data_IF_704312492451
#
_entry.id   IF_704312492451
#
_cell.length_a   1.000
_cell.length_b   1.000
_cell.length_c   1.000
_cell.angle_alpha   90.00
_cell.angle_beta   90.00
_cell.angle_gamma   90.00
#
_symmetry.space_group_name_H-M   'P 1'
#
loop_
_entity.id
_entity.type
_entity.pdbx_description
1 polymer ?
#
# COMPACT_ATOMS: atom_id res chain seq x y z
N UNK A 1 -3.91 -18.67 -23.82
CA UNK A 1 -4.56 -19.62 -22.79
C UNK A 1 -3.93 -19.73 -21.78
N UNK A 2 -2.47 -19.36 -21.87
CA UNK A 2 -1.91 -19.50 -20.18
C UNK A 2 -2.29 -18.32 -19.41
N UNK A 3 -2.94 -17.47 -19.57
CA UNK A 3 -3.35 -16.49 -18.88
C UNK A 3 -4.46 -16.80 -18.17
N UNK A 4 -5.70 -17.94 -18.75
CA UNK A 4 -6.55 -18.21 -18.05
C UNK A 4 -6.13 -19.05 -17.06
N UNK A 5 -5.53 -19.63 -17.31
CA UNK A 5 -4.43 -20.69 -16.25
C UNK A 5 -4.01 -20.64 -15.03
N UNK A 6 -3.52 -19.11 -14.87
CA UNK A 6 -2.82 -18.37 -14.08
C UNK A 6 -3.96 -17.82 -13.49
N UNK A 7 -4.80 -16.90 -14.01
CA UNK A 7 -6.20 -16.33 -13.34
C UNK A 7 -6.77 -17.67 -12.29
N UNK A 8 -6.91 -18.76 -13.23
CA UNK A 8 -7.77 -19.90 -12.39
C UNK A 8 -6.91 -20.33 -11.13
N UNK A 9 -5.73 -20.61 -10.89
CA UNK A 9 -4.69 -21.36 -10.25
C UNK A 9 -4.42 -19.89 -9.17
N UNK A 10 -4.76 -18.45 -9.56
CA UNK A 10 -4.70 -17.44 -8.53
C UNK A 10 -5.59 -17.69 -7.78
N UNK A 11 -7.18 -17.44 -8.29
CA UNK A 11 -8.34 -17.70 -8.12
C UNK A 11 -8.49 -18.95 -6.78
N UNK A 12 -8.34 -19.95 -7.50
CA UNK A 12 -8.27 -20.96 -6.80
C UNK A 12 -7.44 -20.78 -5.07
N UNK A 13 -6.12 -19.99 -5.45
CA UNK A 13 -5.08 -20.39 -3.98
C UNK A 13 -5.86 -19.38 -3.58
N UNK A 14 -6.46 -18.21 -3.88
CA UNK A 14 -7.43 -16.85 -3.32
C UNK A 14 -8.18 -17.48 -2.49
N UNK A 15 -9.33 -18.62 -2.65
CA UNK A 15 -10.30 -19.06 -2.81
C UNK A 15 -9.68 -20.10 -1.41
N UNK A 16 -8.75 -20.65 -1.57
CA UNK A 16 -8.54 -21.66 -0.31
C UNK A 16 -7.78 -21.50 0.33
N UNK A 17 -6.95 -19.86 0.48
CA UNK A 17 -6.37 -19.42 1.57
C UNK A 17 -7.89 -18.44 2.21
N UNK A 18 -8.59 -18.09 1.83
CA UNK A 18 -9.83 -17.22 2.51
C UNK A 18 -10.70 -18.23 2.84
N UNK A 19 -10.77 -19.94 2.85
CA UNK A 19 -11.65 -20.51 3.44
C UNK A 19 -10.83 -21.03 4.72
N UNK A 20 -9.44 -20.94 4.31
CA UNK A 20 -8.59 -21.78 5.51
C UNK A 20 -8.69 -20.77 6.74
N UNK A 21 -8.99 -19.33 6.35
CA UNK A 21 -9.10 -18.37 7.42
C UNK A 21 -10.44 -18.49 8.49
N UNK A 22 -11.32 -19.42 8.03
CA UNK A 22 -12.92 -18.95 8.41
C UNK A 22 -13.04 -20.82 8.95
N UNK A 23 -11.44 -21.39 8.69
CA UNK A 23 -11.44 -23.01 9.12
C UNK A 23 -11.09 -22.79 11.07
N UNK A 24 -10.91 -23.31 12.10
CA UNK A 24 -10.70 -23.77 13.52
C UNK A 24 -9.35 -23.51 13.11
N UNK A 25 -8.53 -23.75 12.50
CA UNK A 25 -6.89 -23.41 12.44
C UNK A 25 -6.69 -22.15 12.12
N UNK A 26 -7.83 -21.26 11.21
CA UNK A 26 -7.41 -19.70 11.45
C UNK A 26 -7.65 -18.89 12.41
N UNK A 27 -8.54 -19.61 12.75
CA UNK A 27 -8.80 -18.63 14.21
C UNK A 27 -8.17 -19.32 15.26
N UNK A 28 -7.63 -20.89 15.23
CA UNK A 28 -6.53 -20.64 16.24
C UNK A 28 -5.06 -19.89 15.89
N UNK A 29 -4.60 -19.47 14.72
CA UNK A 29 -3.72 -18.80 13.96
C UNK A 29 -3.91 -17.36 14.79
N UNK A 30 -4.95 -16.64 14.53
CA UNK A 30 -5.34 -15.24 14.97
C UNK A 30 -5.38 -15.71 16.69
N UNK A 31 -5.72 -16.66 17.20
CA UNK A 31 -5.59 -16.20 18.66
C UNK A 31 -3.83 -16.61 19.38
N UNK A 32 -3.18 -17.58 18.86
CA UNK A 32 -2.00 -17.71 18.87
C UNK A 32 -1.10 -16.07 18.76
N UNK A 33 -1.35 -15.03 17.46
CA UNK A 33 -1.19 -13.83 17.27
C UNK A 33 -1.66 -13.03 18.56
N UNK A 34 -2.34 -13.23 18.93
CA UNK A 34 -3.05 -12.13 19.80
C UNK A 34 -2.32 -12.69 21.35
N UNK A 35 -2.20 -14.02 21.68
CA UNK A 35 -1.87 -14.07 23.32
C UNK A 35 -1.29 -15.49 23.08
N UNK A 36 -0.33 -15.60 22.83
CA UNK A 36 0.68 -17.27 22.84
C UNK A 36 0.31 -17.75 23.98
N UNK A 37 0.29 -17.33 25.33
CA UNK A 37 0.42 -17.45 26.60
C UNK A 37 -1.17 -18.27 26.63
N UNK A 38 -1.93 -17.33 26.67
CA UNK A 38 -3.74 -17.54 26.45
C UNK A 38 -3.87 -19.02 25.65
N UNK A 39 -3.28 -18.90 24.43
CA UNK A 39 -3.48 -20.03 23.81
C UNK A 39 -3.02 -21.64 24.05
N UNK A 40 -1.63 -21.61 25.07
CA UNK A 40 -1.83 -22.84 25.64
C UNK A 40 -2.48 -22.92 27.04
N UNK A 41 -3.14 -22.25 27.24
CA UNK A 41 -4.13 -22.59 28.57
C UNK A 41 -4.82 -23.34 27.84
N UNK A 42 -5.61 -22.86 27.02
CA UNK A 42 -6.69 -23.57 26.02
C UNK A 42 -6.44 -25.51 25.39
N UNK A 43 -5.11 -25.62 26.04
CA UNK A 43 -4.76 -26.88 25.33
C UNK A 43 -3.92 -27.14 24.37
N UNK A 44 -3.91 -26.29 23.22
CA UNK A 44 -3.25 -26.34 21.93
C UNK A 44 -1.89 -26.00 21.74
N UNK A 45 -0.82 -26.51 21.52
CA UNK A 45 0.71 -26.35 20.94
C UNK A 45 0.28 -25.09 20.11
N UNK A 46 0.91 -24.01 20.63
CA UNK A 46 1.13 -22.62 19.34
C UNK A 46 2.19 -23.16 18.61
N UNK A 47 2.99 -23.86 19.20
CA UNK A 47 4.16 -23.77 18.12
C UNK A 47 3.76 -25.24 16.60
N UNK A 48 2.97 -25.93 16.91
CA UNK A 48 2.33 -26.58 16.28
C UNK A 48 1.60 -25.76 15.25
N UNK A 49 0.56 -24.93 16.02
CA UNK A 49 -0.60 -23.89 14.90
C UNK A 49 0.64 -23.02 13.78
N UNK A 50 2.24 -22.72 14.42
CA UNK A 50 2.95 -21.27 13.94
C UNK A 50 3.53 -22.76 12.48
N UNK A 51 4.03 -23.26 13.02
CA UNK A 51 4.77 -24.45 12.09
C UNK A 51 3.49 -24.82 10.76
N UNK A 52 2.36 -24.74 10.75
CA UNK A 52 1.80 -25.65 9.96
C UNK A 52 1.26 -24.36 9.22
N UNK A 53 1.02 -22.62 9.56
CA UNK A 53 0.49 -21.57 8.97
C UNK A 53 2.09 -21.17 8.08
N UNK A 54 3.39 -21.91 8.49
CA UNK A 54 4.57 -21.83 7.74
C UNK A 54 4.56 -22.55 6.70
N UNK A 55 4.19 -23.32 6.63
CA UNK A 55 3.90 -24.79 5.80
C UNK A 55 3.10 -24.26 4.85
N UNK A 56 1.84 -23.92 5.21
CA UNK A 56 1.04 -23.29 4.00
C UNK A 56 1.41 -22.23 3.36
N UNK A 57 1.77 -21.13 4.25
CA UNK A 57 2.56 -20.12 3.62
C UNK A 57 3.70 -20.42 2.48
N UNK A 58 4.50 -21.12 2.96
CA UNK A 58 5.58 -21.93 1.69
C UNK A 58 4.25 -22.68 0.61
N UNK A 59 3.40 -23.70 0.80
CA UNK A 59 2.63 -23.65 -0.09
C UNK A 59 1.93 -23.23 -1.26
N UNK A 60 1.57 -21.93 -0.61
CA UNK A 60 1.11 -21.11 -1.98
C UNK A 60 1.70 -20.01 -1.95
N UNK A 61 2.84 -19.94 -1.74
CA UNK A 61 4.42 -18.87 -1.70
C UNK A 61 4.64 -19.53 -3.30
N UNK A 62 5.25 -21.22 -3.11
CA UNK A 62 5.29 -22.26 -3.91
C UNK A 62 4.02 -22.20 -5.67
N UNK A 63 3.12 -21.87 -5.14
CA UNK A 63 1.88 -21.99 -6.23
C UNK A 63 2.19 -20.41 -7.02
N UNK A 64 2.37 -19.41 -6.59
CA UNK A 64 2.96 -18.26 -6.96
C UNK A 64 4.52 -17.94 -7.48
N UNK A 65 4.96 -18.43 -6.86
CA UNK A 65 6.46 -18.71 -7.74
C UNK A 65 6.44 -19.59 -9.16
N UNK A 66 5.73 -21.11 -9.07
CA UNK A 66 5.29 -21.68 -10.41
C UNK A 66 4.54 -20.21 -11.51
N UNK A 67 3.39 -19.76 -10.87
CA UNK A 67 2.98 -19.17 -11.47
C UNK A 67 3.60 -18.29 -12.35
N UNK A 68 4.96 -17.33 -11.75
CA UNK A 68 6.10 -16.48 -11.82
C UNK A 68 6.85 -16.79 -13.08
N UNK A 69 7.02 -17.77 -12.67
CA UNK A 69 8.20 -19.00 -13.91
C UNK A 69 7.16 -19.21 -15.49
N UNK A 70 5.90 -19.50 -14.96
CA UNK A 70 4.83 -19.58 -16.08
C UNK A 70 4.77 -18.03 -17.17
N UNK A 71 4.43 -17.13 -16.13
CA UNK A 71 4.46 -15.79 -16.54
C UNK A 71 5.75 -15.26 -17.90
N UNK A 72 6.80 -15.30 -17.08
CA UNK A 72 7.73 -14.77 -17.39
C UNK A 72 8.37 -15.77 -19.02
N UNK A 73 8.58 -16.71 -18.72
CA UNK A 73 9.19 -18.01 -19.32
C UNK A 73 10.53 -18.09 -19.31
N UNK A 74 11.13 -17.74 -18.32
CA UNK A 74 12.64 -17.20 -18.04
C UNK A 74 12.84 -17.11 -16.33
N UNK A 75 13.46 -18.09 -15.97
CA UNK A 75 13.70 -17.81 -14.65
C UNK A 75 15.54 -17.42 -14.62
N UNK A 76 15.51 -15.99 -13.69
CA UNK A 76 16.67 -15.45 -13.81
C UNK A 76 17.31 -15.20 -12.31
N UNK A 77 18.62 -14.80 -11.80
CA UNK A 77 19.12 -14.45 -10.69
C UNK A 77 17.99 -13.71 -10.09
N UNK A 78 16.75 -12.58 -10.35
CA UNK A 78 16.48 -11.55 -9.88
C UNK A 78 14.75 -12.57 -9.19
N UNK A 79 14.72 -13.68 -9.93
CA UNK A 79 13.45 -14.41 -9.38
C UNK A 79 13.59 -15.34 -8.13
N UNK A 80 14.53 -15.38 -7.50
CA UNK A 80 15.27 -15.67 -6.04
C UNK A 80 15.87 -14.44 -5.33
N UNK A 81 16.37 -13.24 -5.93
CA UNK A 81 16.36 -12.30 -4.98
C UNK A 81 15.95 -11.66 -4.24
N UNK A 82 15.99 -11.22 -2.71
CA UNK A 82 15.60 -10.67 -1.77
C UNK A 82 14.47 -9.49 -2.14
N UNK A 83 14.89 -8.79 -3.36
CA UNK A 83 14.23 -7.48 -3.69
C UNK A 83 12.81 -8.29 -4.26
N UNK A 84 12.64 -9.20 -5.10
CA UNK A 84 11.19 -9.83 -4.74
C UNK A 84 10.50 -9.99 -4.08
N UNK A 85 11.17 -10.98 -2.89
CA UNK A 85 10.19 -11.18 -1.44
C UNK A 85 10.23 -9.29 -1.28
N UNK A 86 10.89 -8.31 -0.58
CA UNK A 86 10.60 -7.18 -0.37
C UNK A 86 9.51 -6.44 -0.91
N UNK A 87 9.42 -6.76 -2.18
CA UNK A 87 7.86 -5.96 -3.01
C UNK A 87 6.78 -6.78 -2.88
N UNK A 88 6.76 -8.12 -2.89
CA UNK A 88 5.62 -9.00 -1.95
C UNK A 88 5.41 -8.03 -0.95
N UNK A 89 5.81 -8.17 0.17
CA UNK A 89 5.73 -7.70 1.47
C UNK A 89 5.08 -6.07 1.37
N UNK A 90 6.12 -5.40 0.77
CA UNK A 90 5.59 -4.00 0.19
C UNK A 90 4.16 -3.82 -0.04
N UNK A 91 3.95 -4.70 -1.31
CA UNK A 91 2.26 -4.90 -1.56
C UNK A 91 1.00 -5.18 -0.68
N UNK A 92 1.89 -6.41 0.58
CA UNK A 92 1.27 -6.55 1.03
C UNK A 92 0.87 -5.68 2.30
N UNK A 93 1.59 -4.77 2.74
CA UNK A 93 1.16 -3.52 4.01
C UNK A 93 0.57 -2.57 3.05
N UNK A 94 1.21 -2.25 1.67
CA UNK A 94 0.12 -0.95 1.04
C UNK A 94 -0.92 -1.45 1.23
N UNK A 95 -1.66 -2.54 0.65
CA UNK A 95 -2.65 -2.27 1.09
C UNK A 95 -3.62 -3.12 1.62
N UNK A 96 -3.02 -3.38 2.98
CA UNK A 96 -3.45 -3.93 4.32
C UNK A 96 -3.50 -5.42 4.68
N UNK A 97 -2.62 -5.24 5.93
CA UNK A 97 -2.56 -6.80 6.31
C UNK A 97 -3.93 -7.48 6.67
N UNK A 98 -5.26 -6.66 7.29
CA UNK A 98 -6.02 -6.93 8.60
C UNK A 98 -7.16 -6.99 7.68
N UNK A 99 -7.19 -6.94 5.83
CA UNK A 99 -8.15 -7.20 4.99
C UNK A 99 -8.04 -8.13 4.20
N UNK A 100 -8.43 -9.60 4.06
CA UNK A 100 -8.00 -10.27 2.64
C UNK A 100 -7.63 -10.12 1.88
N UNK A 101 -8.39 -8.96 0.87
CA UNK A 101 -8.17 -8.58 -0.42
C UNK A 101 -7.52 -7.89 0.10
N UNK A 102 -6.73 -7.01 0.76
CA UNK A 102 -5.53 -6.04 0.97
C UNK A 102 -4.40 -6.12 0.00
N UNK A 103 -3.71 -7.48 0.22
CA UNK A 103 -3.08 -7.50 -0.37
C UNK A 103 -2.83 -7.54 -1.89
N UNK A 104 -4.02 -7.75 -2.50
CA UNK A 104 -4.57 -7.97 -4.31
C UNK A 104 -4.40 -6.36 -4.62
N UNK A 105 -5.30 -5.83 -3.60
CA UNK A 105 -5.54 -4.33 -3.56
C UNK A 105 -4.04 -3.53 -3.93
N UNK A 106 -3.01 -3.72 -2.85
CA UNK A 106 -2.04 -3.22 -2.83
C UNK A 106 -0.95 -3.55 -4.39
N UNK A 107 -1.43 -5.19 -4.88
CA UNK A 107 -0.26 -5.42 -5.55
C UNK A 107 -1.06 -4.30 -6.88
N UNK A 108 -2.39 -4.80 -7.48
CA UNK A 108 -2.95 -4.03 -8.35
C UNK A 108 -2.39 -2.42 -8.66
N UNK A 109 -1.99 -1.72 -7.22
CA UNK A 109 -1.76 -0.11 -6.83
C UNK A 109 -0.45 0.01 -7.70
N UNK A 110 0.28 -1.37 -6.50
CA UNK A 110 1.91 -0.80 -6.97
C UNK A 110 2.36 -1.37 -8.25
N UNK A 111 1.70 -2.09 -9.31
CA UNK A 111 1.73 -2.48 -10.91
C UNK A 111 1.19 -1.62 -11.04
N UNK A 112 0.01 -0.89 -11.14
CA UNK A 112 -0.08 0.79 -12.17
C UNK A 112 0.99 1.43 -11.92
N UNK A 113 1.55 1.96 -10.57
CA UNK A 113 1.95 2.93 -10.02
C UNK A 113 3.19 2.78 -10.59
N UNK A 114 4.24 1.43 -10.76
CA UNK A 114 5.05 0.70 -11.47
C UNK A 114 4.95 1.25 -12.61
N UNK A 115 3.93 1.00 -13.33
CA UNK A 115 4.06 0.86 -15.03
C UNK A 115 3.83 2.23 -15.36
N UNK A 116 3.18 3.30 -14.75
CA UNK A 116 2.81 4.88 -14.84
C UNK A 116 4.05 5.37 -14.45
N UNK A 117 4.70 5.32 -13.54
CA UNK A 117 5.46 5.69 -12.86
C UNK A 117 6.82 5.40 -13.77
N UNK A 118 7.00 4.31 -14.28
CA UNK A 118 8.67 4.24 -14.86
C UNK A 118 8.17 4.58 -16.86
N UNK A 119 6.88 5.25 -17.14
CA UNK A 119 6.50 6.26 -18.21
C UNK A 119 7.43 7.48 -18.27
N UNK A 120 7.51 8.10 -16.93
CA UNK A 120 7.88 9.27 -16.29
C UNK A 120 9.28 9.55 -15.75
N UNK A 121 9.34 8.75 -14.98
CA UNK A 121 10.31 8.22 -14.47
C UNK A 121 11.26 7.34 -14.63
N UNK A 122 12.83 7.63 -14.32
CA UNK A 122 13.21 6.19 -14.31
C UNK A 122 13.28 5.65 -12.77
N UNK A 123 13.50 6.72 -11.56
CA UNK A 123 13.07 6.67 -10.34
C UNK A 123 12.08 6.16 -9.66
N UNK A 124 11.39 5.22 -10.48
CA UNK A 124 9.86 4.76 -9.80
C UNK A 124 10.22 4.11 -8.46
N UNK A 125 11.23 3.79 -7.97
CA UNK A 125 11.23 2.70 -6.86
C UNK A 125 11.11 3.56 -5.50
N UNK A 126 11.96 5.04 -5.71
CA UNK A 126 11.68 5.94 -4.41
C UNK A 126 10.48 6.42 -4.16
N UNK A 127 9.66 6.62 -5.13
CA UNK A 127 8.02 6.50 -5.28
C UNK A 127 7.65 5.98 -3.94
N UNK A 128 7.85 4.37 -4.91
CA UNK A 128 7.03 3.41 -4.15
C UNK A 128 7.74 3.39 -2.30
N UNK A 129 8.83 3.53 -2.60
CA UNK A 129 9.82 3.33 -0.60
C UNK A 129 8.88 4.70 0.21
N UNK A 130 8.96 5.76 -0.86
CA UNK A 130 7.93 7.30 0.02
C UNK A 130 6.43 6.83 0.33
N UNK A 131 5.82 6.20 -0.60
CA UNK A 131 4.47 6.01 -0.58
C UNK A 131 3.98 5.03 0.34
N UNK A 132 4.67 3.82 0.77
CA UNK A 132 5.15 2.61 1.98
C UNK A 132 5.66 3.55 3.15
N UNK A 133 6.13 4.09 3.45
CA UNK A 133 6.70 4.87 4.52
C UNK A 133 5.17 6.29 4.88
N UNK A 134 4.45 6.74 3.91
CA UNK A 134 3.37 7.10 4.03
C UNK A 134 1.98 6.52 4.93
N UNK A 135 2.01 4.89 4.07
CA UNK A 135 1.00 4.36 4.37
C UNK A 135 1.12 4.00 5.95
N UNK A 136 2.31 3.42 6.17
CA UNK A 136 2.73 3.10 7.49
C UNK A 136 2.55 3.87 8.93
N UNK A 137 2.74 5.29 7.92
CA UNK A 137 2.49 6.02 9.15
C UNK A 137 1.01 6.95 9.27
N UNK A 138 0.86 6.99 8.15
CA UNK A 138 -0.82 7.83 8.07
C UNK A 138 -2.31 6.88 8.20
N UNK A 139 -1.80 5.56 7.66
CA UNK A 139 -2.74 4.62 7.76
C UNK A 139 -2.31 2.89 7.56
N UNK A 140 -2.43 2.79 8.73
CA UNK A 140 -1.40 1.35 9.33
C UNK A 140 -2.35 0.25 9.41
N UNK A 141 -3.60 0.64 9.12
CA UNK A 141 -4.20 -0.69 8.17
C UNK A 141 -4.55 -1.07 6.59
N UNK A 142 -3.75 -0.20 6.54
CA UNK A 142 -3.69 0.00 4.63
C UNK A 142 -4.70 0.48 4.36
N UNK A 143 -4.93 0.48 3.19
CA UNK A 143 -5.25 0.77 2.09
C UNK A 143 -7.11 0.71 2.22
N UNK A 144 -6.63 -0.94 2.36
CA UNK A 144 -8.09 -1.58 2.59
C UNK A 144 -8.67 -1.46 4.10
N UNK A 145 -7.93 -1.40 4.73
CA UNK A 145 -8.52 -0.57 6.08
C UNK A 145 -9.26 0.47 6.09
N UNK A 146 -8.88 1.45 4.84
CA UNK A 146 -9.56 2.70 4.87
C UNK A 146 -10.89 2.55 4.37
N UNK A 147 -10.94 1.43 2.73
CA UNK A 147 -11.98 1.38 2.76
C UNK A 147 -13.04 1.05 3.34
N UNK A 148 -12.49 -0.05 3.98
CA UNK A 148 -13.61 -0.72 5.16
C UNK A 148 -13.86 0.48 6.43
N UNK A 149 -13.34 1.06 6.73
CA UNK A 149 -13.14 2.19 7.64
C UNK A 149 -14.62 2.92 6.85
N UNK A 150 -14.64 3.47 5.96
CA UNK A 150 -15.68 4.48 4.94
C UNK A 150 -17.08 3.16 4.52
N UNK A 151 -17.01 2.35 4.48
CA UNK A 151 -18.03 1.18 4.21
C UNK A 151 -19.73 1.42 4.90
N UNK A 152 -19.46 1.35 6.49
CA UNK A 152 -20.54 2.20 7.54
C UNK A 152 -21.07 3.40 6.72
N UNK A 153 -20.20 4.44 6.64
CA UNK A 153 -20.87 5.69 6.10
C UNK A 153 -21.44 5.53 4.48
N UNK A 154 -20.90 4.48 3.98
CA UNK A 154 -21.50 4.39 2.62
C UNK A 154 -23.16 3.66 3.29
N UNK A 155 -23.03 2.61 3.62
CA UNK A 155 -24.57 2.59 3.99
C UNK A 155 -25.49 3.23 4.37
N UNK A 156 -25.17 4.14 5.34
CA UNK A 156 -25.86 5.05 5.84
C UNK A 156 -26.34 6.48 4.94
N UNK A 157 -25.25 6.11 4.21
CA UNK A 157 -25.93 7.53 2.90
C UNK A 157 -25.33 8.50 3.76
N UNK A 158 -24.27 8.73 4.66
CA UNK A 158 -23.79 10.10 4.87
C UNK A 158 -22.52 10.05 4.45
N UNK A 159 -22.24 9.45 3.11
CA UNK A 159 -20.77 10.20 2.80
C UNK A 159 -20.55 11.63 1.90
N UNK A 160 -21.89 12.28 1.68
CA UNK A 160 -21.84 13.47 1.53
C UNK A 160 -21.12 14.45 2.68
N UNK A 161 -20.85 14.07 3.83
CA UNK A 161 -20.95 14.77 4.75
C UNK A 161 -18.99 14.70 5.01
N UNK A 162 -18.82 13.22 4.42
CA UNK A 162 -16.84 13.29 4.64
C UNK A 162 -16.75 13.69 3.15
N UNK A 163 -17.39 14.52 2.16
CA UNK A 163 -16.92 14.77 0.46
C UNK A 163 -16.36 15.66 0.67
N UNK A 164 -16.75 17.24 1.61
CA UNK A 164 -16.40 17.97 2.01
C UNK A 164 -14.71 18.29 2.92
N UNK A 165 -14.92 17.66 3.55
CA UNK A 165 -13.83 17.48 3.98
C UNK A 165 -12.15 16.58 3.31
N UNK A 166 -13.09 15.58 1.99
CA UNK A 166 -11.91 15.04 1.34
C UNK A 166 -11.55 16.13 0.12
N UNK A 167 -12.49 17.08 0.13
CA UNK A 167 -11.98 18.08 -0.82
C UNK A 167 -11.07 18.89 -0.26
N UNK A 168 -10.70 19.53 1.03
CA UNK A 168 -10.24 20.19 1.47
C UNK A 168 -8.55 19.85 1.60
N UNK A 169 -8.27 18.45 1.96
CA UNK A 169 -7.38 17.60 2.15
C UNK A 169 -6.84 17.88 0.77
N UNK A 170 -7.43 17.24 -0.77
CA UNK A 170 -7.10 17.27 -1.55
C UNK A 170 -5.99 18.29 -2.08
N UNK A 171 -6.40 19.60 -1.83
CA UNK A 171 -5.32 20.73 -2.10
C UNK A 171 -4.01 20.63 -2.48
N UNK A 172 -4.02 20.69 -0.54
CA UNK A 172 -2.80 20.62 0.76
C UNK A 172 -2.36 19.04 -0.35
N UNK A 173 -2.42 17.87 -0.25
CA UNK A 173 -1.75 17.00 -0.73
C UNK A 173 -1.46 16.51 -2.37
N UNK A 174 -2.08 17.36 -3.05
CA UNK A 174 -1.76 17.50 -4.67
C UNK A 174 -0.34 18.57 -4.28
N UNK A 175 -0.35 19.51 -3.18
CA UNK A 175 0.94 20.32 -3.56
C UNK A 175 2.15 19.74 -2.59
N UNK A 176 1.72 18.99 -1.40
CA UNK A 176 2.67 17.88 -1.08
C UNK A 176 3.07 16.92 -1.88
N UNK A 177 2.50 16.66 -2.77
CA UNK A 177 3.11 15.43 -3.58
C UNK A 177 3.50 15.86 -4.81
N UNK A 178 3.35 17.07 -5.42
CA UNK A 178 3.96 17.76 -6.30
C UNK A 178 5.53 18.04 -6.06
N UNK A 179 5.28 18.97 -4.15
CA UNK A 179 6.89 19.05 -4.26
C UNK A 179 7.60 17.76 -3.68
N UNK A 180 7.55 16.89 -3.45
CA UNK A 180 8.07 15.40 -3.16
C UNK A 180 8.48 15.03 -4.42
N UNK A 181 7.38 15.08 -5.47
CA UNK A 181 7.91 14.72 -6.82
C UNK A 181 8.96 15.80 -7.04
N UNK A 182 8.89 16.77 -7.28
CA UNK A 182 9.88 18.05 -8.00
C UNK A 182 11.15 17.69 -6.96
N UNK A 183 11.35 17.53 -5.67
CA UNK A 183 12.74 17.12 -5.19
C UNK A 183 13.21 15.50 -5.72
N UNK A 184 12.23 14.48 -6.03
CA UNK A 184 12.59 13.16 -6.33
C UNK A 184 13.28 13.59 -7.70
N UNK A 185 12.77 14.00 -8.31
CA UNK A 185 13.07 14.53 -9.89
C UNK A 185 14.63 14.77 -10.27
N UNK A 186 14.63 16.29 -9.03
CA UNK A 186 16.01 16.59 -9.33
C UNK A 186 17.07 16.19 -8.55
N UNK A 187 16.80 15.28 -7.60
CA UNK A 187 18.02 14.62 -7.15
C UNK A 187 18.13 13.28 -8.00
N UNK A 188 17.15 12.71 -8.71
CA UNK A 188 17.22 11.05 -9.79
C UNK A 188 18.24 11.94 -10.95
N UNK A 189 17.69 13.43 -11.58
CA UNK A 189 18.43 13.47 -12.49
C UNK A 189 20.09 13.94 -12.37
N UNK A 190 20.40 14.78 -10.84
CA UNK A 190 21.98 15.00 -10.77
C UNK A 190 22.36 13.18 -10.80
N UNK A 191 21.65 12.13 -10.26
CA UNK A 191 22.56 11.15 -10.51
C UNK A 191 22.35 10.19 -11.43
N UNK A 192 21.20 9.90 -12.15
CA UNK A 192 20.64 8.98 -13.46
C UNK A 192 20.87 9.51 -14.62
N UNK A 193 20.30 11.15 -14.82
CA UNK A 193 19.98 12.16 -15.56
C UNK A 193 21.16 12.89 -16.31
N UNK A 194 22.00 12.94 -15.77
CA UNK A 194 23.32 13.43 -16.19
C UNK A 194 23.79 12.61 -17.22
N UNK A 195 24.01 11.41 -16.40
CA UNK A 195 24.26 10.23 -17.39
C UNK A 195 23.82 9.92 -18.54
N UNK A 196 22.49 10.36 -18.93
CA UNK A 196 22.21 9.95 -19.85
C UNK A 196 21.42 11.40 -21.37
N UNK A 197 22.30 12.62 -21.15
CA UNK A 197 22.24 13.50 -22.14
C UNK A 197 21.13 14.26 -22.16
N UNK A 198 19.84 13.96 -20.52
CA UNK A 198 18.60 14.22 -21.06
C UNK A 198 18.28 15.54 -20.72
N UNK A 199 17.58 16.79 -21.33
CA UNK A 199 16.83 17.69 -20.54
C UNK A 199 15.65 17.28 -19.57
N UNK A 200 15.86 17.79 -18.56
CA UNK A 200 14.95 17.86 -17.24
C UNK A 200 13.74 18.48 -17.91
N UNK A 201 12.35 17.88 -18.20
CA UNK A 201 11.23 19.19 -18.57
C UNK A 201 10.55 18.45 -17.56
N UNK A 202 10.16 19.36 -16.31
CA UNK A 202 9.72 18.57 -15.23
C UNK A 202 8.12 20.02 -15.78
N UNK A 203 6.65 19.04 -15.62
CA UNK A 203 5.61 20.24 -16.49
C UNK A 203 5.62 20.77 -17.42
N UNK A 204 6.72 20.53 -18.21
CA UNK A 204 6.80 21.21 -19.68
C UNK A 204 8.10 22.39 -19.69
N UNK A 205 8.73 22.46 -18.42
CA UNK A 205 10.06 23.77 -18.67
C UNK A 205 10.90 22.66 -18.59
N UNK A 206 11.80 22.99 -19.06
CA UNK A 206 12.83 22.83 -19.13
C UNK A 206 14.08 23.32 -17.78
N UNK A 207 14.12 22.52 -16.80
CA UNK A 207 14.59 23.18 -15.54
C UNK A 207 16.48 22.21 -15.76
N UNK A 208 16.92 23.64 -15.79
CA UNK A 208 18.22 23.15 -14.87
C UNK A 208 19.28 22.97 -13.84
N UNK A 209 19.15 21.67 -13.35
CA UNK A 209 19.64 21.19 -12.31
C UNK A 209 20.54 21.25 -11.28
N UNK A 210 21.58 22.20 -11.95
CA UNK A 210 22.48 22.67 -11.27
C UNK A 210 22.10 24.22 -10.80
N UNK A 211 21.03 24.67 -10.57
CA UNK A 211 20.54 25.98 -10.11
C UNK A 211 20.18 25.65 -8.73
N UNK A 212 20.39 26.47 -7.66
CA UNK A 212 19.85 25.97 -6.30
C UNK A 212 18.39 26.55 -6.09
N UNK A 213 17.97 27.21 -7.01
CA UNK A 213 16.78 27.75 -7.30
C UNK A 213 15.38 26.98 -7.13
N UNK A 214 14.97 25.60 -8.06
CA UNK A 214 14.30 24.86 -7.99
C UNK A 214 14.02 23.75 -7.00
N UNK A 215 15.81 23.52 -6.30
CA UNK A 215 15.61 22.95 -5.23
C UNK A 215 15.56 23.33 -3.99
N UNK A 216 14.94 24.78 -3.78
CA UNK A 216 14.56 25.70 -2.81
C UNK A 216 13.36 25.60 -3.04
N UNK A 217 12.47 25.79 -4.06
CA UNK A 217 11.23 25.62 -4.28
C UNK A 217 10.36 24.68 -4.11
N UNK A 218 11.15 23.57 -4.49
CA UNK A 218 10.73 21.83 -4.40
C UNK A 218 10.36 21.40 -2.71
N UNK A 219 11.65 21.95 -2.04
CA UNK A 219 11.77 21.94 -0.26
C UNK A 219 10.68 22.29 0.04
N UNK A 220 10.57 23.94 -0.52
CA UNK A 220 9.15 24.43 0.40
C UNK A 220 8.08 24.59 0.03
N UNK A 221 7.81 24.05 -1.08
CA UNK A 221 6.28 23.24 -1.47
C UNK A 221 6.17 22.10 -0.64
N UNK A 222 7.16 20.83 -0.41
CA UNK A 222 7.35 19.24 0.58
C UNK A 222 6.78 20.72 2.02
N UNK A 223 7.46 21.39 2.31
CA UNK A 223 6.94 21.75 3.66
C UNK A 223 5.86 22.26 4.08
N UNK A 224 6.11 23.51 3.22
CA UNK A 224 4.51 24.16 3.26
C UNK A 224 3.32 23.06 3.40
N UNK A 225 3.72 22.63 2.09
CA UNK A 225 2.21 21.80 1.72
C UNK A 225 2.31 20.51 2.79
N UNK A 226 3.06 19.88 3.49
CA UNK A 226 3.02 18.89 4.71
C UNK A 226 2.49 19.76 6.12
N UNK A 227 2.63 21.02 6.60
CA UNK A 227 2.59 21.99 7.18
C UNK A 227 0.84 21.82 7.09
N UNK A 228 0.21 22.27 5.67
CA UNK A 228 -0.90 23.03 5.91
C UNK A 228 -1.62 21.18 5.56
N UNK A 229 -1.23 20.40 5.21
CA UNK A 229 -1.72 19.44 4.93
C UNK A 229 -1.82 18.17 6.51
N UNK A 230 -1.13 18.60 7.23
CA UNK A 230 -0.94 18.08 8.74
C UNK A 230 -2.17 18.96 9.52
N UNK A 231 -2.05 20.84 9.73
CA UNK A 231 -3.02 21.15 10.06
C UNK A 231 -4.66 20.71 9.52
N UNK A 232 -5.22 20.15 7.90
CA UNK A 232 -6.19 19.81 7.32
C UNK A 232 -6.41 18.32 7.98
N UNK A 233 -5.35 17.75 7.90
CA UNK A 233 -5.66 16.19 8.56
C UNK A 233 -6.58 16.29 10.36
N UNK A 234 -5.93 16.79 11.01
CA UNK A 234 -6.31 17.61 12.23
C UNK A 234 -7.92 17.55 12.26
N UNK A 235 -8.42 18.58 11.30
CA UNK A 235 -9.68 19.01 11.07
C UNK A 235 -10.13 17.55 11.03
N UNK A 236 -10.18 17.08 9.86
CA UNK A 236 -10.73 16.09 9.22
C UNK A 236 -10.97 15.07 10.08
N UNK A 237 -9.88 14.66 11.29
CA UNK A 237 -9.59 13.99 12.01
C UNK A 237 -11.27 14.07 13.12
N UNK A 238 -10.82 15.19 13.72
CA UNK A 238 -12.42 15.91 14.70
C UNK A 238 -13.65 15.62 13.38
N UNK A 239 -13.86 15.78 12.16
CA UNK A 239 -15.24 15.84 12.25
C UNK A 239 -15.57 13.98 11.44
N UNK A 240 -14.64 13.39 11.19
CA UNK A 240 -14.38 12.10 11.75
C UNK A 240 -15.05 11.55 12.49
N UNK A 241 -14.50 11.96 13.69
CA UNK A 241 -14.76 11.27 15.06
C UNK A 241 -15.65 11.44 15.64
N UNK A 242 -16.29 12.60 15.34
CA UNK A 242 -18.02 13.29 14.83
C UNK A 242 -19.23 12.62 14.00
N UNK A 243 -18.91 12.14 13.12
CA UNK A 243 -19.63 11.19 12.32
C UNK A 243 -19.83 9.82 12.86
N UNK A 244 -18.67 9.56 13.45
CA UNK A 244 -18.73 8.06 14.17
C UNK A 244 -19.74 7.75 15.37
N UNK A 245 -19.16 8.86 16.22
CA UNK A 245 -20.13 8.99 17.16
C UNK A 245 -21.41 9.59 17.01
N UNK A 246 -21.85 10.22 15.82
CA UNK A 246 -23.34 10.12 15.43
C UNK A 246 -23.77 8.65 15.34
N UNK A 247 -22.87 7.93 14.50
CA UNK A 247 -23.23 6.32 14.23
C UNK A 247 -23.60 5.08 15.18
N UNK A 248 -22.66 5.57 15.88
CA UNK A 248 -22.85 4.61 17.44
C UNK A 248 -24.02 5.16 18.51
N UNK A 249 -24.52 6.08 18.32
CA UNK A 249 -25.29 7.02 18.93
C UNK A 249 -26.91 6.55 18.00
N UNK A 250 -26.98 6.59 16.86
CA UNK A 250 -28.19 5.96 16.09
C UNK A 250 -28.58 4.33 16.00
N UNK A 251 -27.54 3.63 16.29
CA UNK A 251 -27.78 2.31 16.46
C UNK A 251 -28.07 1.77 17.82
N UNK A 252 -28.05 2.65 19.16
CA UNK A 252 -28.24 2.24 20.18
C UNK A 252 -29.82 3.36 20.89
N UNK A 253 -30.52 3.84 19.59
CA UNK A 253 -32.03 3.85 19.87
C UNK A 253 -32.57 3.74 18.88
#
# INVERSE_FOLDING_TARGET
EVYYLIVAWALISALGMFYLTRTPLGRMANACRDNFERAQFIGYDPRMVRFLQFALSGFFAGIGGGLYAITYEIVTFDAVAGSLSASAVLMAYIGGTTVFAGPVLGAVLITLLQSGLSLLSNSWVIYVGVLFIAIVIFAPTGLAGILLAHAPLARAGRLHGVASPYLRLLLPGLATLAGFVGLVELASFLTIGQAQGKSLVLFGWPIHPNTVMPWVVAAACLVLGGLWLSREAASFRRVWDDLNAGLERADVS
#
